data_IF_635583424671
#
_entry.id   IF_635583424671
#
_cell.length_a   1.000
_cell.length_b   1.000
_cell.length_c   1.000
_cell.angle_alpha   90.00
_cell.angle_beta   90.00
_cell.angle_gamma   90.00
#
_symmetry.space_group_name_H-M   'P 1'
#
loop_
_entity.id
_entity.type
_entity.pdbx_description
1 polymer ?
#
# COMPACT_ATOMS: atom_id res chain seq x y z
N UNK A 1 21.77 0.14 -14.62
CA UNK A 1 20.87 0.08 -13.24
C UNK A 1 19.87 1.03 -13.08
N UNK A 2 19.36 1.99 -14.21
CA UNK A 2 18.36 2.62 -13.85
C UNK A 2 16.96 2.12 -13.98
N UNK A 3 16.86 1.26 -15.01
CA UNK A 3 15.60 0.29 -15.04
C UNK A 3 15.40 -0.58 -14.28
N UNK A 4 16.30 -1.03 -12.92
CA UNK A 4 16.23 -1.82 -11.96
C UNK A 4 14.92 -0.82 -11.19
N UNK A 5 15.71 0.66 -10.75
CA UNK A 5 15.54 1.60 -9.92
C UNK A 5 14.30 1.79 -9.68
N UNK A 6 13.33 1.85 -11.15
CA UNK A 6 12.16 1.91 -11.78
C UNK A 6 11.25 1.05 -11.67
N UNK A 7 11.46 -0.16 -11.42
CA UNK A 7 10.29 -1.24 -11.24
C UNK A 7 9.99 -1.77 -10.07
N UNK A 8 11.18 -1.15 -8.65
CA UNK A 8 11.09 -1.23 -7.53
C UNK A 8 9.52 -1.14 -7.20
N UNK A 9 9.01 0.36 -7.24
CA UNK A 9 7.52 0.61 -7.12
C UNK A 9 6.36 -0.09 -7.36
N UNK A 10 6.81 -0.71 -8.75
CA UNK A 10 5.87 -1.39 -9.42
C UNK A 10 5.80 -2.83 -8.41
N UNK A 11 6.79 -3.45 -8.66
CA UNK A 11 6.61 -4.86 -7.54
C UNK A 11 6.18 -4.63 -6.37
N UNK A 12 6.75 -3.46 -5.68
CA UNK A 12 5.61 -3.41 -4.25
C UNK A 12 3.84 -3.38 -4.44
N UNK A 13 3.61 -2.72 -5.57
CA UNK A 13 1.96 -2.60 -6.19
C UNK A 13 1.81 -3.89 -5.97
N UNK A 14 2.61 -4.88 -6.91
CA UNK A 14 1.92 -6.11 -7.36
C UNK A 14 1.62 -6.89 -6.03
N UNK A 15 2.50 -6.93 -5.04
CA UNK A 15 2.58 -7.08 -3.79
C UNK A 15 1.33 -7.39 -3.40
N UNK A 16 1.24 -5.83 -2.53
CA UNK A 16 -0.01 -5.41 -2.45
C UNK A 16 -1.28 -5.41 -3.39
N UNK A 17 -1.45 -5.78 -4.18
CA UNK A 17 -2.43 -6.49 -5.18
C UNK A 17 -2.54 -7.68 -5.14
N UNK A 18 -1.58 -8.27 -4.66
CA UNK A 18 -1.84 -9.82 -4.48
C UNK A 18 -2.40 -10.09 -2.85
N UNK A 19 -1.49 -9.59 -1.87
CA UNK A 19 -2.35 -9.38 -0.58
C UNK A 19 -3.69 -9.09 -0.16
N UNK A 20 -4.03 -8.08 -1.01
CA UNK A 20 -5.49 -7.55 -1.13
C UNK A 20 -6.28 -8.60 -1.70
N UNK A 21 -6.02 -9.24 -2.76
CA UNK A 21 -6.71 -10.31 -3.65
C UNK A 21 -7.03 -11.52 -2.72
N UNK A 22 -5.51 -11.90 -1.77
CA UNK A 22 -5.68 -12.92 -0.94
C UNK A 22 -6.40 -13.14 0.16
N UNK A 23 -6.49 -11.34 0.88
CA UNK A 23 -7.33 -11.03 2.42
C UNK A 23 -9.14 -11.20 1.63
N UNK A 24 -9.38 -10.77 0.23
CA UNK A 24 -10.81 -10.36 0.01
C UNK A 24 -11.37 -11.45 -0.77
N UNK A 25 -10.48 -12.81 -0.59
CA UNK A 25 -11.35 -13.78 -1.41
C UNK A 25 -10.67 -15.17 -0.65
N UNK A 26 -10.20 -14.78 0.95
CA UNK A 26 -9.47 -15.71 1.78
C UNK A 26 -10.28 -15.49 3.15
N UNK A 27 -9.61 -14.75 4.12
CA UNK A 27 -9.83 -15.06 5.76
C UNK A 27 -10.44 -13.89 6.02
N UNK A 28 -10.81 -12.75 5.13
CA UNK A 28 -11.76 -11.47 5.38
C UNK A 28 -12.92 -11.97 5.21
N UNK A 29 -13.58 -12.95 4.56
CA UNK A 29 -14.94 -13.75 4.27
C UNK A 29 -14.73 -15.13 5.61
N UNK A 30 -15.42 -14.83 6.72
CA UNK A 30 -15.93 -15.87 7.29
C UNK A 30 -17.37 -16.41 6.63
N UNK A 31 -17.62 -17.24 6.19
CA UNK A 31 -18.46 -17.91 5.24
C UNK A 31 -20.09 -16.86 6.19
N UNK A 32 -20.41 -16.22 5.28
CA UNK A 32 -21.73 -15.58 5.46
C UNK A 32 -22.91 -16.75 5.41
N UNK A 33 -22.65 -18.14 5.51
CA UNK A 33 -23.75 -19.28 5.52
C UNK A 33 -23.73 -19.00 7.28
N UNK A 34 -25.47 -18.67 7.33
CA UNK A 34 -26.17 -18.49 8.94
C UNK A 34 -26.26 -16.95 9.37
N UNK A 35 -25.64 -16.12 8.21
CA UNK A 35 -25.97 -14.79 9.40
C UNK A 35 -27.17 -14.45 8.52
N UNK A 36 -28.22 -14.47 9.27
CA UNK A 36 -29.40 -13.53 8.91
C UNK A 36 -29.53 -12.31 8.95
N UNK A 37 -29.70 -11.03 7.66
CA UNK A 37 -29.35 -10.05 7.52
C UNK A 37 -30.52 -9.48 8.62
N UNK A 38 -31.55 -9.72 9.07
CA UNK A 38 -32.79 -9.18 10.39
C UNK A 38 -32.05 -8.95 11.37
N UNK A 39 -31.33 -10.21 12.11
CA UNK A 39 -30.59 -10.74 13.35
C UNK A 39 -29.31 -9.21 13.87
N UNK A 40 -28.82 -8.96 12.56
CA UNK A 40 -27.75 -8.46 12.71
C UNK A 40 -27.81 -6.77 13.66
N UNK A 41 -27.53 -6.47 14.84
CA UNK A 41 -27.96 -5.34 15.82
C UNK A 41 -27.81 -4.18 15.23
N UNK A 42 -28.64 -3.36 15.24
CA UNK A 42 -29.39 -1.73 14.39
C UNK A 42 -28.22 -1.14 14.76
N UNK A 43 -26.74 -0.59 13.76
CA UNK A 43 -26.01 0.36 13.72
C UNK A 43 -24.85 0.23 12.94
N UNK A 44 -24.21 0.97 12.41
CA UNK A 44 -22.66 0.51 11.60
C UNK A 44 -21.71 -0.14 12.24
N UNK A 45 -21.52 -1.21 11.76
CA UNK A 45 -20.27 -1.46 12.32
C UNK A 45 -19.14 -0.67 11.39
N UNK A 46 -18.74 -0.11 11.68
CA UNK A 46 -17.25 0.84 11.42
C UNK A 46 -16.39 -0.09 11.31
N UNK A 47 -15.71 -0.84 12.00
CA UNK A 47 -14.82 -1.77 12.11
C UNK A 47 -14.86 -2.37 10.66
N UNK A 48 -16.20 -3.27 10.52
CA UNK A 48 -16.32 -4.17 9.23
C UNK A 48 -16.32 -3.18 7.96
N UNK A 49 -16.89 -2.18 7.82
CA UNK A 49 -16.59 -1.25 7.08
C UNK A 49 -15.04 -1.17 6.32
N UNK A 50 -14.31 -0.60 7.85
CA UNK A 50 -12.66 -0.07 7.35
C UNK A 50 -12.29 -1.55 6.73
N UNK A 51 -12.51 -2.35 7.65
CA UNK A 51 -11.82 -4.16 7.29
C UNK A 51 -12.14 -4.53 5.78
N UNK A 52 -13.24 -4.16 4.98
CA UNK A 52 -13.75 -3.90 3.87
C UNK A 52 -12.66 -2.94 2.94
N UNK A 53 -13.06 -1.82 3.25
CA UNK A 53 -12.35 -0.46 2.39
C UNK A 53 -10.84 -0.39 2.35
N UNK A 54 -10.10 -0.75 3.38
CA UNK A 54 -8.79 -0.36 4.15
C UNK A 54 -7.97 -1.14 2.82
N UNK A 55 -8.09 -2.22 2.48
CA UNK A 55 -7.07 -3.02 1.18
C UNK A 55 -7.18 -2.09 -0.10
N UNK A 56 -8.08 -1.41 -0.71
CA UNK A 56 -8.54 -0.57 -1.46
C UNK A 56 -7.40 0.54 -1.60
N UNK A 57 -7.92 1.05 -0.03
CA UNK A 57 -7.15 2.61 0.34
C UNK A 57 -5.44 2.29 0.17
N UNK A 58 -4.72 1.12 0.68
CA UNK A 58 -3.50 0.82 0.47
C UNK A 58 -3.16 0.37 -1.01
N UNK A 59 -3.89 0.12 -1.70
CA UNK A 59 -3.36 -0.24 -3.55
C UNK A 59 -3.52 1.36 -3.75
N UNK A 60 -3.84 1.53 -3.63
CA UNK A 60 -4.11 3.22 -4.45
C UNK A 60 -3.49 4.14 -3.57
N UNK A 61 -2.77 4.16 -2.40
CA UNK A 61 -1.34 4.69 -1.74
C UNK A 61 -0.57 4.24 -2.31
N UNK A 62 -0.40 2.81 -2.40
CA UNK A 62 0.68 2.16 -3.29
C UNK A 62 1.04 2.47 -5.00
N UNK A 63 0.00 2.51 -5.52
CA UNK A 63 -0.09 2.86 -6.80
C UNK A 63 0.55 4.75 -6.38
N UNK A 64 -0.16 5.36 -6.12
CA UNK A 64 -0.05 7.08 -6.15
C UNK A 64 1.52 6.78 -5.61
N UNK A 65 2.35 6.14 -5.18
CA UNK A 65 4.31 6.11 -5.03
C UNK A 65 4.71 6.03 -5.76
N UNK A 66 3.90 4.98 -6.81
CA UNK A 66 4.71 4.78 -7.93
C UNK A 66 4.40 5.45 -9.09
N UNK A 67 3.13 6.11 -9.28
CA UNK A 67 2.90 6.79 -10.23
C UNK A 67 3.99 8.35 -10.29
N UNK A 68 3.82 8.44 -8.83
CA UNK A 68 4.10 9.92 -8.22
C UNK A 68 5.50 10.39 -8.02
N UNK A 69 5.72 9.27 -7.53
CA UNK A 69 7.53 9.52 -6.83
C UNK A 69 8.35 9.39 -7.78
N UNK A 70 8.39 9.05 -9.10
CA UNK A 70 9.38 9.80 -10.26
C UNK A 70 8.76 11.32 -10.54
N UNK A 71 8.00 11.56 -10.58
CA UNK A 71 7.79 13.26 -11.15
C UNK A 71 7.62 14.18 -9.88
N UNK A 72 7.07 14.01 -8.78
CA UNK A 72 6.59 14.43 -8.04
C UNK A 72 6.76 13.76 -6.06
N UNK A 73 8.16 14.04 -6.05
CA UNK A 73 8.84 13.11 -4.35
C UNK A 73 7.78 13.19 -3.59
N UNK A 74 7.09 14.70 -3.50
CA UNK A 74 6.67 15.26 -2.37
C UNK A 74 5.39 14.57 -2.26
N UNK A 75 4.38 14.64 -3.34
CA UNK A 75 3.47 14.28 -3.28
C UNK A 75 3.45 11.88 -3.10
N UNK A 76 4.59 11.68 -3.50
CA UNK A 76 5.02 10.51 -3.46
C UNK A 76 5.64 10.20 -1.60
N UNK A 77 5.73 10.74 -1.21
CA UNK A 77 6.10 10.85 0.43
C UNK A 77 4.93 11.26 1.01
N UNK A 78 3.75 11.99 0.87
CA UNK A 78 2.37 12.07 1.53
C UNK A 78 1.61 10.68 0.97
N UNK A 79 1.82 10.06 0.34
CA UNK A 79 1.40 9.38 -0.53
C UNK A 79 1.69 7.51 0.46
N UNK A 80 2.97 8.01 0.71
CA UNK A 80 3.69 6.75 1.73
C UNK A 80 3.30 6.86 3.00
N UNK A 81 3.29 8.80 3.70
CA UNK A 81 2.66 8.76 4.87
C UNK A 81 1.14 7.64 5.25
N UNK A 82 0.36 8.09 4.13
CA UNK A 82 -0.95 7.55 4.00
C UNK A 82 -0.87 6.18 3.97
N UNK A 83 0.19 5.97 3.13
CA UNK A 83 -0.09 4.18 3.14
C UNK A 83 0.73 3.23 4.37
N UNK A 84 1.29 4.08 5.44
CA UNK A 84 1.87 3.97 6.74
C UNK A 84 0.76 3.91 7.90
N UNK A 85 0.14 5.39 7.46
CA UNK A 85 -1.18 5.66 8.75
C UNK A 85 -2.31 4.85 8.31
N UNK A 86 -2.68 3.99 7.34
CA UNK A 86 -3.61 3.28 6.73
C UNK A 86 -2.75 1.29 7.64
N UNK A 87 -1.81 1.62 7.16
CA UNK A 87 -1.10 -0.18 7.93
C UNK A 87 -1.54 -0.24 9.32
N UNK A 88 -1.12 1.18 9.98
CA UNK A 88 -0.52 0.93 11.33
C UNK A 88 -2.10 1.05 12.22
N UNK A 89 -3.06 2.12 11.73
CA UNK A 89 -4.69 1.79 11.90
C UNK A 89 -5.70 1.03 11.58
N UNK A 90 -5.34 0.06 10.93
CA UNK A 90 -5.70 -1.39 10.37
C UNK A 90 -6.32 -1.53 11.67
N UNK A 91 -7.51 -2.33 11.78
CA UNK A 91 -7.82 -3.31 12.78
C UNK A 91 -7.31 -4.81 12.72
N UNK A 92 -6.62 -5.48 13.92
CA UNK A 92 -6.34 -6.98 13.63
C UNK A 92 -6.87 -7.70 12.95
N UNK A 93 -6.63 -8.20 12.11
CA UNK A 93 -5.10 -8.94 11.47
C UNK A 93 -4.59 -8.45 10.04
N UNK A 94 -5.07 -7.34 10.12
CA UNK A 94 -4.61 -6.49 8.76
C UNK A 94 -3.30 -5.96 8.51
N UNK A 95 -2.62 -4.94 9.56
CA UNK A 95 -1.89 -4.78 9.68
C UNK A 95 -0.56 -5.95 8.99
N UNK A 96 -0.22 -7.10 9.85
CA UNK A 96 0.80 -8.41 10.09
C UNK A 96 0.72 -8.58 8.48
N UNK A 97 -0.34 -8.41 7.52
CA UNK A 97 -0.45 -9.02 6.23
C UNK A 97 -0.23 -7.87 5.16
N UNK A 98 0.02 -6.33 5.58
CA UNK A 98 0.22 -4.63 4.84
C UNK A 98 1.44 -4.54 5.38
N UNK A 99 2.11 -5.15 6.07
CA UNK A 99 3.26 -4.63 6.64
C UNK A 99 4.76 -5.00 5.27
N UNK A 100 4.28 -5.91 4.73
CA UNK A 100 5.30 -6.57 4.15
C UNK A 100 5.51 -5.71 2.54
N UNK A 101 4.29 -5.38 2.33
CA UNK A 101 3.99 -4.05 0.75
C UNK A 101 4.38 -3.10 1.52
N UNK A 102 4.19 -2.33 2.73
CA UNK A 102 4.95 -1.14 3.09
C UNK A 102 6.26 -1.65 2.97
N UNK A 103 6.82 -2.18 3.69
CA UNK A 103 8.05 -2.28 3.74
C UNK A 103 8.73 -2.34 2.68
N UNK A 104 8.36 -2.66 1.23
CA UNK A 104 8.70 -3.05 0.19
C UNK A 104 8.60 -1.63 -0.53
N UNK A 105 7.50 -0.96 -0.61
CA UNK A 105 7.04 0.67 -0.99
C UNK A 105 7.85 1.46 -0.39
N UNK A 106 8.74 1.40 0.57
CA UNK A 106 9.22 2.39 1.47
C UNK A 106 10.59 1.80 0.65
N UNK A 107 11.10 0.98 0.50
CA UNK A 107 12.63 0.21 0.04
C UNK A 107 12.81 0.99 -1.52
N UNK A 108 11.76 1.07 -1.99
CA UNK A 108 11.73 1.12 -3.36
C UNK A 108 11.46 2.71 -3.44
N UNK A 109 11.16 3.41 -2.74
CA UNK A 109 10.75 4.65 -2.49
C UNK A 109 11.83 5.61 -2.19
N UNK A 110 12.85 4.82 -1.29
CA UNK A 110 14.44 5.12 -0.68
C UNK A 110 15.40 4.72 -1.73
N UNK A 111 15.39 3.77 -2.97
CA UNK A 111 16.00 3.42 -3.72
C UNK A 111 16.00 4.52 -4.88
N UNK A 112 14.98 5.32 -5.61
CA UNK A 112 14.07 6.01 -6.16
C UNK A 112 14.76 7.49 -5.82
N UNK A 113 15.04 7.70 -4.58
CA UNK A 113 15.61 9.05 -3.82
C UNK A 113 16.84 9.43 -3.98
N UNK A 114 17.76 7.81 -3.61
CA UNK A 114 18.91 7.83 -3.70
C UNK A 114 19.84 7.76 -5.02
N UNK A 115 19.21 7.18 -6.10
CA UNK A 115 19.07 7.45 -7.26
C UNK A 115 19.37 8.48 -8.40
N UNK A 116 18.29 9.62 -7.21
CA UNK A 116 18.54 11.00 -8.04
C UNK A 116 19.53 11.61 -7.04
N UNK A 117 19.73 11.56 -5.57
CA UNK A 117 20.81 12.15 -5.00
C UNK A 117 22.33 12.02 -5.91
N UNK A 118 22.33 10.94 -6.57
CA UNK A 118 23.69 10.47 -7.01
C UNK A 118 23.67 11.54 -8.54
N UNK A 119 22.38 11.24 -9.11
CA UNK A 119 22.17 11.96 -10.60
C UNK A 119 22.78 13.39 -10.40
N UNK A 120 22.41 13.80 -9.51
CA UNK A 120 22.74 15.78 -9.06
C UNK A 120 24.20 15.61 -8.74
N UNK A 121 24.76 15.03 -8.47
CA UNK A 121 26.15 15.29 -7.40
C UNK A 121 27.13 14.65 -8.86
N UNK A 122 26.72 13.99 -9.95
CA UNK A 122 27.38 13.58 -10.77
C UNK A 122 27.88 15.48 -11.76
N UNK A 123 29.21 15.88 -11.57
CA UNK A 123 29.69 16.92 -12.18
C UNK A 123 29.49 16.23 -14.08
N UNK A 124 29.23 17.48 -14.34
CA UNK A 124 29.11 17.45 -16.25
C UNK A 124 29.91 18.08 -16.45
N UNK A 125 31.27 16.76 -16.54
CA UNK A 125 32.20 16.98 -17.35
C UNK A 125 31.69 16.86 -18.96
N UNK A 126 31.38 18.18 -19.46
CA UNK A 126 31.14 18.86 -20.96
C UNK A 126 32.27 19.65 -21.03
#
# INVERSE_FOLDING_TARGET
MRATADRLPWLAVLLTLATAVVLLLGPLWSTAEGENPLERPSGVDLDAVLLLGLPTVVVLASLAVALAGRRRLVIGALALLVLGYAVLRAPAPLPVWFLPSLLATAGGYAVLLASRRTARTAPDLR
#
